data_IF_332168947959
#
_entry.id   IF_332168947959
#
_cell.length_a   1.000
_cell.length_b   1.000
_cell.length_c   1.000
_cell.angle_alpha   90.00
_cell.angle_beta   90.00
_cell.angle_gamma   90.00
#
_symmetry.space_group_name_H-M   'P 1'
#
loop_
_entity.id
_entity.type
_entity.pdbx_description
1 polymer ?
#
# COMPACT_ATOMS: atom_id res chain seq x y z
N UNK A 1 19.28 2.41 -31.89
CA UNK A 1 19.68 2.57 -30.72
C UNK A 1 18.59 3.08 -29.80
N UNK A 2 18.21 2.88 -28.90
CA UNK A 2 17.57 3.46 -27.38
C UNK A 2 18.52 3.75 -26.92
N UNK A 3 18.61 4.95 -26.32
CA UNK A 3 18.87 5.38 -25.42
C UNK A 3 19.06 4.33 -24.35
N UNK A 4 19.72 4.16 -23.50
CA UNK A 4 20.23 3.93 -22.17
C UNK A 4 19.31 4.97 -21.38
N UNK A 5 18.32 5.15 -20.83
CA UNK A 5 17.77 5.74 -20.56
C UNK A 5 17.75 4.94 -18.66
N UNK A 6 18.46 5.42 -17.86
CA UNK A 6 18.87 4.23 -16.70
C UNK A 6 17.06 4.98 -16.39
N UNK A 7 16.69 3.20 -15.76
CA UNK A 7 15.10 3.23 -15.55
C UNK A 7 15.23 4.01 -13.69
N UNK A 8 13.91 4.45 -14.14
CA UNK A 8 13.43 5.27 -12.87
C UNK A 8 13.45 4.66 -11.51
N UNK A 9 12.57 3.06 -12.06
CA UNK A 9 12.55 2.17 -10.97
C UNK A 9 13.95 1.85 -10.21
N UNK A 10 14.93 1.83 -11.20
CA UNK A 10 16.50 1.32 -10.56
C UNK A 10 16.42 2.45 -9.18
N UNK A 11 16.71 3.47 -9.46
CA UNK A 11 16.66 4.37 -8.36
C UNK A 11 15.90 4.20 -6.98
N UNK A 12 14.79 3.61 -6.86
CA UNK A 12 14.31 3.67 -5.36
C UNK A 12 14.70 2.30 -5.23
N UNK A 13 14.98 2.30 -3.55
CA UNK A 13 15.20 1.45 -2.39
C UNK A 13 14.28 1.45 -1.62
N UNK A 14 13.53 2.81 -1.47
CA UNK A 14 13.16 2.64 -0.16
C UNK A 14 11.76 4.08 -0.60
N UNK A 15 10.78 4.06 0.44
CA UNK A 15 9.67 4.83 -0.53
C UNK A 15 9.95 6.24 0.09
N UNK A 16 11.01 6.68 0.49
CA UNK A 16 11.58 8.25 0.78
C UNK A 16 12.22 8.31 -0.87
N UNK A 17 12.75 7.88 -1.37
CA UNK A 17 13.45 7.91 -2.65
C UNK A 17 12.50 8.89 -3.56
N UNK A 18 11.32 8.41 -3.52
CA UNK A 18 9.88 8.93 -4.43
C UNK A 18 9.53 10.52 -4.15
N UNK A 19 10.34 10.85 -2.90
CA UNK A 19 10.07 12.25 -2.71
C UNK A 19 10.81 13.04 -3.59
N UNK A 20 11.89 12.63 -4.27
CA UNK A 20 13.15 13.21 -4.55
C UNK A 20 12.64 13.68 -6.42
N UNK A 21 11.34 12.71 -6.71
CA UNK A 21 10.82 12.84 -8.34
C UNK A 21 9.92 13.73 -8.42
N UNK A 22 9.82 14.37 -9.88
CA UNK A 22 9.01 15.55 -9.92
C UNK A 22 7.28 14.15 -10.62
N UNK A 23 6.63 15.03 -10.86
CA UNK A 23 5.26 14.27 -11.27
C UNK A 23 5.69 14.01 -12.52
N UNK A 24 6.14 14.21 -13.24
CA UNK A 24 6.94 13.44 -15.17
C UNK A 24 7.46 12.09 -14.41
N UNK A 25 8.27 12.20 -13.58
CA UNK A 25 9.10 11.18 -13.52
C UNK A 25 8.56 10.18 -12.63
N UNK A 26 7.72 10.46 -11.87
CA UNK A 26 6.27 9.81 -11.27
C UNK A 26 5.63 8.87 -12.07
N UNK A 27 5.05 9.49 -13.31
CA UNK A 27 4.84 8.82 -13.97
C UNK A 27 5.16 7.89 -14.97
N UNK A 28 6.47 8.24 -15.31
CA UNK A 28 7.22 7.03 -15.90
C UNK A 28 7.56 5.86 -14.63
N UNK A 29 8.00 6.58 -13.56
CA UNK A 29 8.24 5.10 -12.68
C UNK A 29 6.50 4.57 -12.67
N UNK A 30 5.51 5.17 -12.66
CA UNK A 30 3.76 4.00 -12.70
C UNK A 30 3.53 3.46 -13.84
N UNK A 31 4.65 3.75 -14.72
CA UNK A 31 4.70 3.49 -16.29
C UNK A 31 5.70 1.60 -16.15
N UNK A 32 6.84 1.64 -15.72
CA UNK A 32 7.78 0.99 -15.01
C UNK A 32 7.04 -0.27 -14.43
N UNK A 33 6.46 0.39 -13.28
CA UNK A 33 5.64 -0.67 -12.30
C UNK A 33 4.55 -1.43 -13.00
N UNK A 34 3.89 -0.70 -13.77
CA UNK A 34 2.69 -1.93 -14.14
C UNK A 34 3.92 -3.06 -15.07
N UNK A 35 4.54 -2.50 -15.39
CA UNK A 35 5.07 -3.50 -17.11
C UNK A 35 6.16 -4.60 -15.64
N UNK A 36 6.40 -4.39 -14.91
CA UNK A 36 7.22 -4.89 -13.92
C UNK A 36 5.64 -6.45 -13.26
N UNK A 37 4.73 -5.17 -13.04
CA UNK A 37 3.47 -6.17 -12.34
C UNK A 37 2.91 -7.00 -13.70
N UNK A 38 2.83 -6.58 -15.24
CA UNK A 38 2.40 -7.42 -16.27
C UNK A 38 3.01 -8.68 -16.25
N UNK A 39 4.77 -8.31 -16.22
CA UNK A 39 5.40 -9.03 -16.49
C UNK A 39 5.71 -10.73 -15.87
N UNK A 40 5.58 -10.04 -13.84
CA UNK A 40 5.50 -11.09 -13.56
C UNK A 40 4.52 -11.53 -12.98
N UNK A 41 3.08 -11.08 -12.80
CA UNK A 41 1.61 -11.61 -13.05
C UNK A 41 1.32 -12.73 -14.02
N UNK A 42 1.95 -12.12 -15.28
CA UNK A 42 1.81 -13.72 -16.78
C UNK A 42 2.41 -14.73 -16.48
N UNK A 43 3.34 -14.68 -15.83
CA UNK A 43 4.37 -16.22 -15.22
C UNK A 43 4.00 -16.65 -13.64
N UNK A 44 3.79 -15.91 -12.84
CA UNK A 44 3.20 -16.50 -11.55
C UNK A 44 1.64 -16.54 -10.95
N UNK A 45 1.27 -16.13 -12.20
CA UNK A 45 -0.54 -15.90 -11.48
C UNK A 45 -0.44 -14.80 -10.36
N UNK A 46 -1.35 -13.75 -10.36
CA UNK A 46 -2.30 -13.08 -9.14
C UNK A 46 -3.28 -12.42 -9.45
N UNK A 47 -3.30 -11.25 -8.95
CA UNK A 47 -4.69 -10.06 -9.32
C UNK A 47 -3.83 -9.03 -10.05
N UNK A 48 -4.70 -9.03 -11.45
CA UNK A 48 -3.34 -8.03 -11.95
C UNK A 48 -3.87 -6.82 -12.47
N UNK A 49 -5.87 -6.53 -12.38
CA UNK A 49 -6.59 -5.32 -13.03
C UNK A 49 -6.57 -4.59 -11.55
N UNK A 50 -6.68 -4.82 -10.38
CA UNK A 50 -6.34 -4.56 -8.91
C UNK A 50 -5.11 -3.72 -8.40
N UNK A 51 -4.16 -4.16 -9.22
CA UNK A 51 -2.76 -3.96 -8.95
C UNK A 51 -2.66 -2.60 -9.85
N UNK A 52 -2.75 -2.92 -11.36
CA UNK A 52 -2.71 -1.85 -12.04
C UNK A 52 -3.20 -0.49 -11.98
N UNK A 53 -4.77 -0.76 -11.18
CA UNK A 53 -5.32 0.74 -10.84
C UNK A 53 -4.87 1.53 -9.62
N UNK A 54 -3.92 0.75 -9.12
CA UNK A 54 -3.90 1.25 -7.24
C UNK A 54 -2.42 1.48 -7.32
N UNK A 55 -1.76 1.57 -8.48
CA UNK A 55 -0.19 1.76 -8.81
C UNK A 55 0.43 3.75 -8.29
N UNK A 56 -0.63 4.50 -9.25
CA UNK A 56 -0.90 5.93 -8.92
C UNK A 56 -1.04 6.25 -7.48
N UNK A 57 -2.43 5.48 -6.96
CA UNK A 57 -2.44 6.06 -5.88
C UNK A 57 -1.51 5.77 -4.82
N UNK A 58 -0.73 4.12 -4.71
CA UNK A 58 0.22 3.36 -4.05
C UNK A 58 1.51 4.82 -4.08
N UNK A 59 1.86 5.26 -5.11
CA UNK A 59 2.90 6.30 -5.59
C UNK A 59 2.52 7.56 -4.59
N UNK A 60 1.36 7.84 -4.78
CA UNK A 60 1.04 9.26 -4.03
C UNK A 60 1.04 8.82 -2.67
N UNK A 61 0.48 8.03 -1.98
CA UNK A 61 0.34 7.81 -0.57
C UNK A 61 1.80 7.63 -0.50
N UNK A 62 2.90 6.98 -1.05
CA UNK A 62 4.01 6.39 -0.06
C UNK A 62 5.43 8.07 -0.56
N UNK A 63 4.45 9.14 -1.68
CA UNK A 63 4.67 10.00 -1.67
C UNK A 63 4.71 11.57 -0.41
N UNK A 64 3.59 11.18 -0.14
CA UNK A 64 3.18 12.30 1.22
C UNK A 64 3.03 11.81 2.65
N UNK A 65 3.02 10.15 2.70
CA UNK A 65 3.33 9.90 4.07
C UNK A 65 4.64 8.49 4.49
N UNK A 66 4.95 8.99 5.05
CA UNK A 66 6.16 8.58 5.69
C UNK A 66 5.73 6.81 6.60
N UNK A 67 6.22 6.02 5.49
CA UNK A 67 5.82 4.63 5.96
C UNK A 67 7.50 4.52 6.01
N UNK A 68 7.67 3.47 7.14
CA UNK A 68 6.61 2.52 7.97
C UNK A 68 6.04 3.28 9.06
N UNK A 69 6.50 4.75 9.72
CA UNK A 69 6.16 5.09 10.67
C UNK A 69 4.73 5.80 10.69
N UNK A 70 4.26 6.19 9.23
CA UNK A 70 2.73 6.05 9.15
C UNK A 70 2.41 4.67 8.70
N UNK A 71 1.21 4.36 8.57
CA UNK A 71 0.91 3.07 8.97
C UNK A 71 -0.05 3.06 7.67
N UNK A 72 0.61 2.32 6.58
CA UNK A 72 -0.72 1.91 5.21
C UNK A 72 -1.50 1.05 5.82
N UNK A 73 -2.63 0.55 5.15
CA UNK A 73 -3.16 -0.70 6.11
C UNK A 73 -4.11 -0.99 4.94
N UNK A 74 -3.64 -1.93 4.15
CA UNK A 74 -4.67 -2.49 3.07
C UNK A 74 -5.84 -3.19 2.86
N UNK A 75 -6.88 -3.37 3.02
CA UNK A 75 -8.08 -4.13 2.84
C UNK A 75 -8.21 -4.99 2.05
N UNK A 76 -7.92 -6.28 2.43
CA UNK A 76 -7.52 -7.70 1.37
C UNK A 76 -6.08 -7.66 0.98
N UNK A 77 -5.48 -6.83 0.76
CA UNK A 77 -4.05 -6.28 0.19
C UNK A 77 -3.55 -7.31 -0.94
N UNK A 78 -5.39 -7.60 -1.96
CA UNK A 78 -4.70 -8.45 -3.28
C UNK A 78 -4.02 -6.90 -4.06
N UNK A 79 -4.50 -5.58 -3.63
CA UNK A 79 -3.67 -4.66 -4.63
C UNK A 79 -2.30 -3.91 -4.03
N UNK A 80 -1.69 -4.73 -3.30
CA UNK A 80 -0.25 -4.35 -2.70
C UNK A 80 0.96 -4.31 -3.79
N UNK A 81 0.97 -4.75 -4.70
CA UNK A 81 1.97 -5.12 -5.77
C UNK A 81 3.23 -3.45 -5.93
N UNK A 82 2.35 -2.95 -6.13
CA UNK A 82 2.85 -1.76 -6.51
C UNK A 82 3.81 -1.14 -4.91
N UNK A 83 2.90 -1.23 -3.71
CA UNK A 83 3.75 -1.33 -2.12
C UNK A 83 4.86 -1.89 -2.15
N UNK A 84 4.77 -3.26 -2.46
CA UNK A 84 6.02 -4.01 -2.32
C UNK A 84 6.99 -3.72 -2.97
N UNK A 85 6.84 -3.16 -4.10
CA UNK A 85 8.36 -2.83 -5.51
C UNK A 85 8.64 -1.50 -4.24
N UNK A 86 7.65 -0.68 -4.22
CA UNK A 86 8.68 0.72 -3.55
C UNK A 86 9.53 0.53 -2.12
N UNK A 87 8.80 -0.65 -1.72
CA UNK A 87 9.53 -0.94 0.14
C UNK A 87 10.25 -1.80 -0.19
N UNK A 88 11.21 -1.81 -1.45
CA UNK A 88 12.59 -2.51 -1.31
C UNK A 88 12.60 -3.84 -2.01
N UNK A 89 11.08 -4.52 -2.23
CA UNK A 89 11.15 -5.70 -2.66
C UNK A 89 10.94 -5.85 -3.99
N UNK A 90 11.63 -4.95 -4.56
CA UNK A 90 11.87 -4.85 -6.10
C UNK A 90 12.52 -5.72 -6.57
N UNK A 91 13.86 -6.41 -6.28
CA UNK A 91 14.64 -7.61 -7.29
C UNK A 91 14.03 -8.90 -6.51
N UNK A 92 13.18 -8.57 -5.66
CA UNK A 92 12.60 -10.15 -5.21
C UNK A 92 11.15 -10.33 -5.81
N UNK A 93 10.92 -9.17 -6.46
CA UNK A 93 9.33 -8.94 -7.12
C UNK A 93 9.17 -10.39 -8.09
N UNK A 94 10.01 -10.89 -8.90
CA UNK A 94 9.82 -12.18 -9.55
C UNK A 94 9.70 -13.21 -9.08
N UNK A 95 9.53 -13.54 -7.81
CA UNK A 95 9.37 -14.51 -6.74
C UNK A 95 7.35 -14.64 -6.42
N UNK A 96 7.13 -13.36 -6.71
CA UNK A 96 5.68 -13.35 -6.02
C UNK A 96 4.83 -14.40 -6.08
N UNK A 97 4.29 -15.07 -5.21
CA UNK A 97 3.62 -16.08 -4.98
C UNK A 97 4.01 -17.50 -5.35
N UNK A 98 5.66 -17.16 -5.32
CA UNK A 98 6.23 -18.59 -5.64
C UNK A 98 6.57 -19.35 -4.13
N UNK A 99 6.52 -20.65 -4.06
CA UNK A 99 7.26 -21.44 -2.87
C UNK A 99 8.58 -20.64 -2.20
N UNK A 100 8.44 -20.23 -1.06
CA UNK A 100 9.80 -19.31 -0.57
C UNK A 100 9.62 -17.88 -1.11
N UNK A 101 8.74 -17.60 -2.07
CA UNK A 101 8.91 -16.41 -2.34
C UNK A 101 8.09 -15.25 -1.81
N UNK A 102 7.65 -14.09 -2.40
CA UNK A 102 6.66 -12.96 -1.66
C UNK A 102 5.74 -13.36 -1.73
N UNK A 103 4.64 -13.25 -0.50
CA UNK A 103 2.99 -13.18 -0.71
C UNK A 103 2.45 -12.35 -1.55
N UNK A 104 1.61 -13.11 -1.97
CA UNK A 104 0.21 -12.15 -2.95
C UNK A 104 -0.22 -11.27 -2.27
N UNK A 105 -0.20 -11.04 -0.78
CA UNK A 105 -0.71 -9.90 -0.10
C UNK A 105 0.46 -9.14 1.09
N UNK A 106 0.24 -8.34 1.98
CA UNK A 106 1.00 -7.94 2.94
C UNK A 106 1.50 -8.82 3.93
N UNK A 107 2.77 -8.91 4.39
CA UNK A 107 3.16 -9.76 5.12
C UNK A 107 4.43 -9.36 6.29
N UNK A 108 3.94 -8.72 7.27
CA UNK A 108 4.87 -8.02 8.37
C UNK A 108 6.48 -8.72 8.31
N UNK A 109 6.46 -10.53 8.15
CA UNK A 109 7.91 -11.11 8.37
C UNK A 109 8.34 -10.61 6.78
N UNK A 110 7.81 -10.18 6.03
CA UNK A 110 8.90 -9.21 4.52
C UNK A 110 9.27 -8.25 5.08
N UNK A 111 8.34 -7.60 5.58
CA UNK A 111 8.80 -5.59 5.83
C UNK A 111 8.02 -4.98 6.80
N UNK A 112 8.77 -3.92 7.12
CA UNK A 112 8.61 -3.12 7.96
C UNK A 112 7.28 -2.36 7.55
N UNK A 113 6.86 -2.43 6.44
CA UNK A 113 6.20 -1.30 5.95
C UNK A 113 4.70 -1.91 6.03
N UNK A 114 4.39 -3.75 6.20
CA UNK A 114 2.93 -4.64 6.32
C UNK A 114 3.10 -4.38 7.10
N UNK A 115 1.76 -4.27 8.16
CA UNK A 115 1.39 -3.95 9.47
C UNK A 115 0.76 -5.24 9.75
N UNK A 116 0.01 -5.74 8.99
CA UNK A 116 -0.84 -6.33 9.10
C UNK A 116 -0.73 -7.78 8.01
N UNK A 117 -1.23 -8.91 8.68
CA UNK A 117 -1.29 -10.18 7.64
C UNK A 117 -2.72 -9.95 7.21
N UNK A 118 -3.00 -9.80 5.78
CA UNK A 118 -4.36 -9.56 5.43
C UNK A 118 -4.70 -10.69 4.60
N UNK A 119 -5.96 -10.50 3.60
CA UNK A 119 -6.44 -11.80 2.91
C UNK A 119 -7.89 -11.39 2.98
N UNK A 120 -8.90 -10.89 4.04
CA UNK A 120 -10.28 -10.87 4.32
C UNK A 120 -10.42 -9.79 3.78
N UNK A 121 -11.75 -9.47 3.47
CA UNK A 121 -12.23 -8.10 3.22
C UNK A 121 -12.85 -7.48 4.42
N UNK A 122 -12.66 -5.81 4.25
CA UNK A 122 -13.83 -5.36 5.06
C UNK A 122 -12.88 -5.43 6.68
N UNK A 123 -11.68 -5.64 6.57
CA UNK A 123 -10.70 -5.43 8.00
C UNK A 123 -10.10 -3.89 8.16
N UNK A 124 -9.66 -3.68 6.91
CA UNK A 124 -8.13 -2.52 7.44
C UNK A 124 -9.29 -1.42 8.35
N UNK A 125 -10.33 -1.05 8.12
CA UNK A 125 -11.05 0.02 8.78
C UNK A 125 -10.94 0.11 10.15
N UNK A 126 -11.39 -1.27 10.88
CA UNK A 126 -11.12 -1.89 12.31
C UNK A 126 -9.98 -1.72 12.95
N UNK A 127 -8.74 -2.19 12.00
CA UNK A 127 -7.40 -2.33 12.27
C UNK A 127 -6.96 -1.18 12.41
N UNK A 128 -7.22 -0.36 11.72
CA UNK A 128 -7.16 1.18 11.30
C UNK A 128 -7.41 2.14 12.65
N UNK A 129 -8.91 2.15 13.03
CA UNK A 129 -9.26 2.61 13.93
C UNK A 129 -8.27 2.02 15.46
N UNK A 130 -8.38 0.52 15.73
CA UNK A 130 -7.28 0.51 16.86
C UNK A 130 -6.20 0.88 16.84
N UNK A 131 -5.39 0.80 15.92
CA UNK A 131 -3.90 1.52 15.62
C UNK A 131 -4.36 2.89 16.23
N UNK A 132 -5.73 4.08 15.84
CA UNK A 132 -5.76 4.84 15.66
C UNK A 132 -5.85 5.35 17.03
N UNK A 133 -6.79 4.72 18.03
CA UNK A 133 -6.86 4.81 19.48
C UNK A 133 -5.58 4.21 20.05
N UNK A 134 -4.72 3.42 19.70
CA UNK A 134 -3.21 3.23 20.31
C UNK A 134 -2.18 4.01 20.12
N UNK A 135 -2.17 4.89 19.49
CA UNK A 135 -1.50 6.10 18.92
C UNK A 135 -1.84 7.30 20.03
N UNK A 136 -3.08 7.03 20.14
CA UNK A 136 -3.25 8.26 21.14
C UNK A 136 -3.32 8.01 22.40
N UNK A 137 -3.42 6.59 22.61
CA UNK A 137 -3.34 6.66 24.45
C UNK A 137 -1.85 6.72 24.59
N UNK A 138 -1.26 6.20 23.31
CA UNK A 138 0.39 6.50 23.65
C UNK A 138 1.08 7.94 23.23
N UNK A 139 0.09 8.90 22.86
CA UNK A 139 0.26 10.51 22.91
C UNK A 139 1.22 10.79 21.56
N UNK A 140 1.11 9.41 20.40
CA UNK A 140 2.16 9.47 19.36
C UNK A 140 1.50 10.40 18.51
N UNK A 141 2.08 10.48 17.19
CA UNK A 141 1.67 11.55 16.24
C UNK A 141 1.18 11.41 14.55
N UNK A 142 1.79 9.99 14.51
CA UNK A 142 1.72 9.37 13.16
C UNK A 142 0.42 9.36 12.72
N UNK A 143 0.23 9.17 10.96
CA UNK A 143 -0.64 9.10 10.43
C UNK A 143 -1.39 7.43 10.34
N UNK A 144 -2.48 7.59 10.03
CA UNK A 144 -2.98 5.90 9.67
C UNK A 144 -4.09 5.85 8.34
N UNK A 145 -3.44 5.10 7.79
CA UNK A 145 -4.19 5.25 6.34
C UNK A 145 -4.83 4.13 5.49
N UNK A 146 -6.33 3.48 6.29
CA UNK A 146 -6.82 2.19 5.70
C UNK A 146 -7.59 2.98 4.46
N UNK A 147 -6.51 2.02 3.59
CA UNK A 147 -6.89 1.36 2.02
C UNK A 147 -8.11 0.38 1.56
N UNK A 148 -8.81 0.98 1.52
CA UNK A 148 -10.06 -0.02 1.10
C UNK A 148 -10.67 0.17 0.13
N UNK A 149 -10.95 -0.80 -0.77
CA UNK A 149 -11.29 -1.07 -2.07
C UNK A 149 -13.45 -0.87 -2.22
N UNK A 150 -13.94 -0.75 -3.37
CA UNK A 150 -15.11 -0.14 -3.10
C UNK A 150 -16.39 -1.41 -2.75
N UNK A 151 -15.70 -2.70 -3.28
CA UNK A 151 -16.35 -4.39 -2.68
C UNK A 151 -15.96 -4.24 -1.49
N UNK A 152 -14.99 -4.29 -0.66
CA UNK A 152 -14.77 -4.45 0.49
C UNK A 152 -15.92 -3.12 1.25
N UNK A 153 -15.66 -1.90 1.10
CA UNK A 153 -16.35 -1.23 1.86
C UNK A 153 -18.09 -1.32 2.18
N UNK A 154 -18.92 -2.47 1.43
CA UNK A 154 -20.08 -2.32 1.91
C UNK A 154 -19.95 -3.89 2.32
N UNK A 155 -19.07 -4.16 3.02
CA UNK A 155 -19.01 -5.55 4.06
C UNK A 155 -19.87 -4.84 5.11
N UNK A 156 -20.15 -5.75 5.73
CA UNK A 156 -20.68 -5.21 7.67
C UNK A 156 -19.71 -4.69 8.53
N UNK A 157 -18.93 -5.48 8.28
CA UNK A 157 -17.58 -5.43 9.25
C UNK A 157 -17.06 -3.60 8.94
N UNK A 158 -17.57 -3.61 7.92
CA UNK A 158 -16.90 -1.86 7.51
C UNK A 158 -17.93 -1.10 7.90
N UNK A 159 -19.13 -0.78 7.49
CA UNK A 159 -20.19 -0.21 8.65
C UNK A 159 -19.61 -0.29 9.62
N UNK A 160 -20.08 -1.14 10.43
CA UNK A 160 -19.24 -1.48 12.10
C UNK A 160 -18.52 -0.79 12.50
N UNK A 161 -17.39 -0.97 12.25
CA UNK A 161 -16.21 -0.04 12.22
C UNK A 161 -16.04 1.53 12.08
N UNK A 162 -17.02 1.74 10.97
CA UNK A 162 -17.38 3.50 10.52
C UNK A 162 -18.18 3.90 11.71
N UNK A 163 -19.00 3.06 12.14
CA UNK A 163 -19.84 3.31 12.94
C UNK A 163 -19.02 3.72 14.68
N UNK A 164 -18.07 2.63 15.26
CA UNK A 164 -17.57 2.94 15.76
C UNK A 164 -16.52 4.02 15.81
N UNK A 165 -15.99 4.32 14.87
CA UNK A 165 -15.29 5.51 14.68
C UNK A 165 -15.69 7.25 15.08
N UNK A 166 -17.08 6.99 14.77
CA UNK A 166 -17.58 8.45 14.81
C UNK A 166 -18.02 8.13 16.29
N UNK A 167 -17.76 7.54 17.42
CA UNK A 167 -18.30 7.21 18.98
C UNK A 167 -16.63 7.74 19.16
N UNK A 168 -15.49 7.00 19.18
CA UNK A 168 -13.89 7.15 19.41
C UNK A 168 -13.41 7.59 18.84
N UNK A 169 -13.12 7.88 17.77
CA UNK A 169 -12.65 9.16 16.73
C UNK A 169 -12.84 10.66 17.22
N UNK A 170 -12.52 10.92 17.90
CA UNK A 170 -12.40 12.64 17.67
C UNK A 170 -12.24 13.11 16.60
N UNK A 171 -12.77 13.68 16.16
CA UNK A 171 -12.84 14.60 14.98
C UNK A 171 -13.05 13.80 13.51
N UNK A 172 -14.31 13.98 12.84
CA UNK A 172 -15.03 14.30 12.05
C UNK A 172 -14.38 15.93 11.89
N UNK A 173 -13.61 16.23 11.16
CA UNK A 173 -13.49 17.28 10.86
C UNK A 173 -14.92 18.07 11.11
N UNK A 174 -14.69 19.20 12.51
CA UNK A 174 -16.10 19.78 12.48
C UNK A 174 -15.99 21.01 11.51
N UNK A 175 -17.39 21.16 11.05
CA UNK A 175 -17.86 22.17 10.08
C UNK A 175 -17.59 23.14 10.95
N UNK A 176 -17.29 24.07 10.65
CA UNK A 176 -16.87 25.49 11.54
C UNK A 176 -17.87 26.29 10.93
#
# INVERSE_FOLDING_TARGET
MKSENSSFLSRINSPSDLKSFNTKELLEIAFEIRELIVATVSKNGGHLSANLGAVDLTLALHYVFDSPRDLLIWDVGHQCYAHKIVTGRKESFYSLRRYQGLSGFPNPAESEHDHFISGHGSTAISQGLGCACARDILSQNHKIIAIVGDASLVGGMAFEALNLSLIHISEPTRPY
#
